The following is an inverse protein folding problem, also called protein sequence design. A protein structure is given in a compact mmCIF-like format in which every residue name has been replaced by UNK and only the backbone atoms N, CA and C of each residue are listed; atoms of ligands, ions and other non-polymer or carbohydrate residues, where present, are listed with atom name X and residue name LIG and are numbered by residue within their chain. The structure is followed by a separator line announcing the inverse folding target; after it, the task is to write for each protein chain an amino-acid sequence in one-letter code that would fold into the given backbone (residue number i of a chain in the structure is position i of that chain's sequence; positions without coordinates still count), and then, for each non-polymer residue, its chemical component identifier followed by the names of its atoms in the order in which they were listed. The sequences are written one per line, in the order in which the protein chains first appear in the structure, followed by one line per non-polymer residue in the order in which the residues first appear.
data_IF_432819025890
#
_entry.id   IF_432819025890
#
_cell.length_a   1.000
_cell.length_b   1.000
_cell.length_c   1.000
_cell.angle_alpha   90.00
_cell.angle_beta   90.00
_cell.angle_gamma   90.00
#
_symmetry.space_group_name_H-M   'P 1'
#
loop_
_entity.id
_entity.type
_entity.pdbx_description
1 polymer ?
#
# COMPACT_ATOMS: atom_id res chain seq x y z
N UNK A 1 8.13 -11.51 13.30
CA UNK A 1 7.53 -12.44 12.37
C UNK A 1 8.34 -11.42 10.99
N UNK A 2 9.07 -12.40 10.02
CA UNK A 2 10.07 -11.29 8.69
C UNK A 2 8.76 -11.50 7.83
N UNK A 3 9.16 -10.88 6.73
CA UNK A 3 8.12 -11.34 5.56
C UNK A 3 7.74 -12.42 5.01
N UNK A 4 9.22 -12.77 4.73
CA UNK A 4 9.10 -14.40 4.41
C UNK A 4 8.54 -15.55 4.98
N UNK A 5 8.28 -15.00 6.32
CA UNK A 5 7.98 -16.56 7.62
C UNK A 5 6.06 -16.11 7.14
N UNK A 6 5.03 -15.03 6.47
CA UNK A 6 4.04 -14.82 6.19
C UNK A 6 3.59 -16.21 4.88
N UNK A 7 2.71 -16.66 5.26
CA UNK A 7 1.88 -17.94 4.62
C UNK A 7 0.21 -17.61 3.68
N UNK A 8 -0.16 -18.02 3.22
CA UNK A 8 -1.79 -17.76 2.72
C UNK A 8 -2.48 -17.09 4.05
N UNK A 9 -2.33 -17.75 5.33
CA UNK A 9 -3.50 -17.44 5.90
C UNK A 9 -3.08 -16.03 6.63
N UNK A 10 -1.91 -15.65 6.82
CA UNK A 10 -1.53 -14.67 7.10
C UNK A 10 -2.14 -13.23 6.37
N UNK A 11 -1.28 -13.86 5.00
CA UNK A 11 -1.72 -12.78 4.38
C UNK A 11 -3.44 -12.35 3.94
N UNK A 12 -4.55 -13.43 4.18
CA UNK A 12 -5.64 -12.98 4.29
C UNK A 12 -6.16 -12.63 5.40
N UNK A 13 -5.68 -12.81 6.42
CA UNK A 13 -5.81 -12.11 7.56
C UNK A 13 -5.62 -10.32 7.35
N UNK A 14 -4.55 -10.12 7.18
CA UNK A 14 -3.58 -8.99 6.48
C UNK A 14 -4.50 -7.92 5.46
N UNK A 15 -5.11 -8.26 4.22
CA UNK A 15 -5.93 -8.51 3.27
C UNK A 15 -7.24 -7.97 4.27
N UNK A 16 -8.14 -8.57 5.11
CA UNK A 16 -9.10 -8.46 5.85
C UNK A 16 -9.12 -7.36 6.64
N UNK A 17 -7.91 -7.76 7.42
CA UNK A 17 -7.83 -6.39 8.48
C UNK A 17 -7.58 -4.81 8.13
N UNK A 18 -6.88 -5.31 7.38
CA UNK A 18 -6.54 -3.78 6.67
C UNK A 18 -7.90 -2.91 5.91
N UNK A 19 -8.88 -3.52 5.30
CA UNK A 19 -9.76 -3.32 4.50
C UNK A 19 -10.90 -3.18 5.77
N UNK A 20 -10.98 -3.85 7.24
CA UNK A 20 -11.53 -3.63 8.00
C UNK A 20 -11.31 -2.09 8.76
N UNK A 21 -9.90 -2.02 8.86
CA UNK A 21 -9.74 -0.82 9.57
C UNK A 21 -9.98 0.73 8.66
N UNK A 22 -9.29 0.40 7.67
CA UNK A 22 -9.69 1.35 6.75
C UNK A 22 -11.37 1.36 6.70
N UNK A 23 -12.15 0.98 6.45
CA UNK A 23 -13.96 1.14 7.26
C UNK A 23 -14.04 1.57 8.12
N UNK A 24 -13.12 1.13 9.39
CA UNK A 24 -13.85 1.57 10.73
C UNK A 24 -13.66 2.88 10.96
N UNK A 25 -12.12 3.61 10.12
CA UNK A 25 -11.50 4.98 10.71
C UNK A 25 -12.62 5.71 9.50
N UNK A 26 -13.34 5.44 8.41
CA UNK A 26 -14.57 5.95 8.12
C UNK A 26 -15.73 5.94 8.50
N UNK A 27 -16.23 5.29 9.36
CA UNK A 27 -17.05 5.14 9.95
C UNK A 27 -17.14 5.84 11.77
N UNK A 28 -15.72 5.83 11.83
CA UNK A 28 -15.44 6.33 13.14
C UNK A 28 -16.36 7.34 14.14
N UNK A 29 -16.87 7.71 15.16
CA UNK A 29 -17.30 9.29 15.25
C UNK A 29 -16.65 10.17 15.30
N UNK A 30 -15.46 10.22 15.27
CA UNK A 30 -14.28 11.09 15.53
C UNK A 30 -14.16 11.79 13.96
N UNK A 31 -14.48 10.91 13.10
CA UNK A 31 -14.38 11.64 11.51
C UNK A 31 -15.31 12.66 11.43
N UNK A 32 -14.38 13.66 10.86
CA UNK A 32 -14.96 15.11 10.73
C UNK A 32 -15.40 15.62 8.94
N UNK A 33 -15.25 14.13 8.26
CA UNK A 33 -15.65 14.57 6.91
C UNK A 33 -14.64 13.77 6.01
N UNK A 34 -13.59 13.31 6.60
CA UNK A 34 -11.79 13.43 5.90
C UNK A 34 -11.54 12.22 7.00
N UNK A 35 -11.51 11.09 6.53
CA UNK A 35 -10.37 9.65 6.72
C UNK A 35 -9.18 9.47 6.08
N UNK A 36 -7.65 9.13 6.33
CA UNK A 36 -6.79 9.47 6.00
C UNK A 36 -6.47 8.22 6.38
N UNK A 37 -5.94 7.14 5.42
CA UNK A 37 -5.48 5.67 5.70
C UNK A 37 -4.04 5.33 5.06
N UNK A 38 -3.31 4.55 6.46
CA UNK A 38 -2.09 4.63 5.79
C UNK A 38 -2.24 3.00 5.48
N UNK A 39 -1.83 2.78 3.93
CA UNK A 39 -2.11 1.74 3.36
C UNK A 39 -3.37 1.35 2.85
N UNK A 40 -3.68 0.03 2.05
CA UNK A 40 -4.87 -0.79 1.61
C UNK A 40 -4.70 -1.97 1.11
N UNK A 41 -5.57 -2.96 0.71
CA UNK A 41 -5.65 -3.94 0.27
C UNK A 41 -4.53 -3.82 -0.98
N UNK A 42 -4.99 -3.04 -2.14
CA UNK A 42 -3.48 -3.00 -3.39
C UNK A 42 -2.40 -2.96 -2.66
N UNK A 43 -1.66 -1.98 -1.53
CA UNK A 43 -0.47 -2.28 -0.58
C UNK A 43 0.01 -3.56 -0.47
N UNK A 44 -0.88 -4.54 0.20
CA UNK A 44 -1.09 -5.57 0.62
C UNK A 44 -1.11 -7.14 -0.44
N UNK A 45 -1.73 -6.70 -1.91
CA UNK A 45 -1.95 -7.76 -2.66
C UNK A 45 -0.25 -7.43 -3.44
N UNK A 46 0.49 -6.34 -3.83
CA UNK A 46 1.66 -5.89 -3.90
C UNK A 46 2.65 -7.00 -3.36
N UNK A 47 2.93 -6.86 -1.93
CA UNK A 47 3.87 -7.53 -1.54
C UNK A 47 3.66 -9.11 -1.26
N UNK A 48 2.38 -9.16 -1.00
CA UNK A 48 1.61 -10.92 -1.43
C UNK A 48 2.15 -11.17 -2.91
N UNK A 49 2.39 -10.95 -4.08
CA UNK A 49 2.92 -11.10 -5.00
C UNK A 49 4.24 -10.85 -5.32
N UNK A 50 4.70 -10.02 -4.70
CA UNK A 50 6.41 -10.48 -4.44
C UNK A 50 6.96 -11.62 -3.49
N UNK A 51 6.46 -12.07 -2.27
CA UNK A 51 6.42 -12.80 -1.43
C UNK A 51 6.18 -14.38 -2.27
N UNK A 52 5.47 -14.38 -3.14
CA UNK A 52 5.14 -15.43 -3.91
C UNK A 52 5.86 -16.13 -5.14
N UNK A 53 6.86 -14.79 -5.73
CA UNK A 53 7.91 -15.02 -6.22
C UNK A 53 9.24 -15.19 -5.73
N UNK A 54 9.30 -15.10 -4.44
CA UNK A 54 10.43 -15.43 -3.61
C UNK A 54 10.40 -17.35 -3.49
N UNK A 55 11.53 -17.91 -4.29
CA UNK A 55 11.75 -19.29 -3.50
C UNK A 55 11.93 -19.45 -1.51
N UNK A 56 12.12 -18.54 -1.06
CA UNK A 56 12.41 -18.49 0.48
C UNK A 56 10.80 -17.97 1.01
N UNK A 57 10.40 -17.42 0.64
CA UNK A 57 8.64 -17.31 1.15
C UNK A 57 8.25 -18.27 1.28
N UNK A 58 6.93 -18.77 2.41
CA UNK A 58 5.96 -19.22 2.80
C UNK A 58 5.19 -19.65 1.71
N UNK A 59 5.16 -18.26 0.85
CA UNK A 59 3.59 -17.91 0.47
C UNK A 59 3.88 -18.52 -0.80
N UNK A 60 3.02 -19.40 -1.41
CA UNK A 60 3.16 -20.34 -2.80
C UNK A 60 2.56 -19.20 -4.08
N UNK A 61 2.99 -19.47 -4.83
CA UNK A 61 2.49 -18.86 -5.93
C UNK A 61 0.85 -19.29 -6.42
N UNK A 62 0.49 -20.90 -6.18
CA UNK A 62 -0.34 -21.24 -5.92
C UNK A 62 -1.22 -21.06 -5.00
N UNK A 63 -0.79 -20.50 -3.76
CA UNK A 63 -1.58 -19.87 -2.40
C UNK A 63 -2.09 -18.45 -3.07
N UNK A 64 -1.03 -17.43 -3.22
CA UNK A 64 -1.16 -16.49 -3.99
C UNK A 64 -2.34 -16.08 -4.68
N UNK A 65 -2.26 -17.40 -5.88
CA UNK A 65 -3.62 -16.91 -7.13
C UNK A 65 -5.05 -16.88 -6.25
N UNK A 66 -4.71 -18.67 -5.27
CA UNK A 66 -6.10 -18.17 -4.21
C UNK A 66 -6.81 -17.07 -3.28
N UNK A 67 -5.70 -16.61 -3.10
CA UNK A 67 -5.87 -14.90 -2.72
C UNK A 67 -7.04 -13.89 -3.64
N UNK A 68 -6.24 -14.12 -4.52
CA UNK A 68 -6.91 -12.64 -6.00
C UNK A 68 -8.62 -12.49 -5.69
N UNK A 69 -9.35 -13.57 -6.25
CA UNK A 69 -10.60 -13.43 -6.29
C UNK A 69 -10.81 -12.47 -4.58
N UNK A 70 -10.72 -12.85 -3.54
CA UNK A 70 -10.83 -12.44 -2.51
C UNK A 70 -10.03 -10.83 -2.45
N UNK A 71 -8.69 -10.46 -2.56
CA UNK A 71 -8.02 -8.92 -2.67
C UNK A 71 -8.97 -8.16 -3.67
N UNK A 72 -8.98 -8.69 -4.87
CA UNK A 72 -10.06 -7.97 -5.90
C UNK A 72 -11.38 -7.70 -5.62
N UNK A 73 -12.00 -8.52 -4.62
CA UNK A 73 -13.24 -8.09 -4.41
C UNK A 73 -13.08 -7.01 -3.29
N UNK A 74 -12.39 -6.95 -2.59
CA UNK A 74 -12.18 -6.26 -1.33
C UNK A 74 -11.69 -4.46 -2.02
N UNK A 75 -10.62 -4.57 -3.14
CA UNK A 75 -10.52 -3.73 -3.59
C UNK A 75 -11.64 -3.05 -4.60
N UNK A 76 -12.04 -3.76 -5.18
CA UNK A 76 -13.52 -2.88 -6.03
C UNK A 76 -14.35 -2.88 -4.43
N UNK A 77 -14.50 -2.52 -3.37
CA UNK A 77 -15.39 -2.45 -2.55
C UNK A 77 -14.69 -0.90 -1.58
N UNK A 78 -13.52 -0.94 -2.13
CA UNK A 78 -12.76 0.16 -1.00
C UNK A 78 -13.42 1.32 -2.09
N UNK A 79 -14.00 2.46 -1.34
CA UNK A 79 -13.94 3.99 -2.10
C UNK A 79 -13.06 5.10 -1.42
N UNK A 80 -11.80 5.36 -2.82
CA UNK A 80 -10.65 5.82 -2.73
C UNK A 80 -11.20 7.31 -3.40
N UNK A 81 -11.27 8.42 -2.71
CA UNK A 81 -11.42 9.50 -3.58
C UNK A 81 -10.39 10.35 -3.74
N UNK A 82 -8.94 9.61 -3.43
CA UNK A 82 -7.77 10.35 -3.70
C UNK A 82 -6.32 9.18 -2.87
N UNK A 83 -5.60 9.11 -4.03
CA UNK A 83 -4.23 8.25 -3.61
C UNK A 83 -3.10 8.95 -3.77
N UNK A 84 -2.45 9.04 -2.49
CA UNK A 84 -1.36 9.71 -1.99
C UNK A 84 -0.12 8.74 -2.78
N UNK A 85 0.77 8.68 -3.40
CA UNK A 85 1.74 7.78 -3.49
C UNK A 85 3.07 8.07 -3.77
N UNK A 86 3.85 7.62 -2.49
CA UNK A 86 5.26 8.23 -2.14
C UNK A 86 6.25 7.30 -3.07
N UNK A 87 7.06 8.35 -3.62
CA UNK A 87 8.05 7.14 -4.88
C UNK A 87 8.87 6.84 -3.88
N UNK A 88 9.74 5.79 -4.69
CA UNK A 88 10.69 5.53 -3.75
C UNK A 88 11.70 6.02 -3.72
N UNK A 89 11.93 6.22 -2.07
CA UNK A 89 13.74 6.63 -1.50
C UNK A 89 14.75 5.81 -1.79
N UNK A 90 15.58 6.20 -3.04
CA UNK A 90 16.86 5.59 -2.85
C UNK A 90 17.62 4.93 -1.47
N UNK A 91 17.82 4.26 -1.78
CA UNK A 91 18.34 3.29 0.30
C UNK A 91 19.54 3.76 0.58
N UNK A 92 19.84 4.67 0.17
CA UNK A 92 21.17 5.71 0.39
C UNK A 92 19.93 6.81 1.57
N UNK A 93 19.07 7.02 0.82
CA UNK A 93 18.03 7.84 2.28
C UNK A 93 16.90 6.83 2.93
N UNK A 94 17.13 5.73 3.01
CA UNK A 94 16.26 5.05 2.92
C UNK A 94 15.95 5.45 5.09
N UNK A 95 14.98 5.62 5.76
CA UNK A 95 15.53 6.28 7.50
C UNK A 95 15.41 4.45 8.15
N UNK A 96 16.34 4.37 9.04
CA UNK A 96 16.77 3.05 9.48
C UNK A 96 16.23 3.67 10.93
N UNK A 97 15.16 3.64 11.32
CA UNK A 97 14.43 3.72 13.00
C UNK A 97 14.36 2.68 13.92
N UNK A 98 14.77 1.62 13.19
CA UNK A 98 14.56 0.38 14.03
C UNK A 98 12.70 -0.39 14.06
N UNK A 99 11.90 0.33 13.28
CA UNK A 99 10.79 -0.07 13.29
C UNK A 99 10.78 -0.93 11.56
N UNK A 100 11.11 -0.16 10.53
CA UNK A 100 10.94 -0.63 9.48
C UNK A 100 11.77 -1.84 8.94
N UNK A 101 11.70 -2.66 8.11
CA UNK A 101 11.67 -3.53 8.01
C UNK A 101 13.53 -3.54 7.06
N UNK A 102 14.04 -3.62 7.84
CA UNK A 102 15.80 -3.65 7.01
C UNK A 102 16.30 -4.90 6.22
N UNK A 103 15.52 -5.84 5.68
CA UNK A 103 15.43 -7.02 5.08
C UNK A 103 15.61 -6.83 3.56
N UNK A 104 14.74 -5.90 3.19
CA UNK A 104 14.41 -5.35 2.34
C UNK A 104 14.53 -3.96 1.71
N UNK A 105 15.90 -3.42 1.59
CA UNK A 105 15.54 -1.69 1.45
C UNK A 105 16.71 -1.35 0.47
N UNK A 106 16.90 -2.47 -0.36
CA UNK A 106 17.49 -1.73 -1.83
C UNK A 106 16.97 -1.52 -2.51
N UNK A 107 17.59 -0.43 -3.53
CA UNK A 107 16.74 -0.03 -4.52
C UNK A 107 15.67 -0.30 -5.83
N UNK A 108 16.49 -2.02 -6.02
CA UNK A 108 15.22 -2.34 -7.20
C UNK A 108 14.63 -2.77 -6.06
N UNK A 109 13.96 -3.25 -4.89
CA UNK A 109 13.12 -3.68 -3.94
C UNK A 109 12.24 -2.73 -3.89
N UNK A 110 12.75 -1.25 -3.93
CA UNK A 110 11.80 -0.23 -3.39
C UNK A 110 11.07 -0.15 -4.65
N UNK A 111 11.93 0.15 -5.85
CA UNK A 111 11.52 0.27 -7.14
C UNK A 111 10.24 -0.87 -7.72
N UNK A 112 10.80 -1.88 -7.05
CA UNK A 112 9.51 -2.96 -7.74
C UNK A 112 8.26 -2.89 -6.92
N UNK A 113 8.14 -3.15 -5.65
CA UNK A 113 7.15 -2.87 -5.08
C UNK A 113 6.50 -1.41 -5.48
N UNK A 114 7.02 0.18 -5.38
CA UNK A 114 6.43 1.11 -6.27
C UNK A 114 6.11 0.95 -7.41
N UNK A 115 6.51 -0.05 -8.44
CA UNK A 115 5.91 0.03 -9.85
C UNK A 115 4.55 -1.27 -9.53
N UNK A 116 4.79 -2.53 -8.35
CA UNK A 116 3.44 -3.37 -8.37
C UNK A 116 2.17 -2.72 -7.68
N UNK A 117 2.72 -1.60 -6.71
CA UNK A 117 1.33 -0.75 -6.05
C UNK A 117 1.25 -0.29 -7.42
N UNK A 118 1.60 0.58 -8.18
CA UNK A 118 1.17 1.96 -8.76
C UNK A 118 0.10 0.42 -9.85
N UNK A 119 1.08 -0.58 -10.67
CA UNK A 119 -0.03 -1.47 -11.40
C UNK A 119 -1.51 -1.78 -10.79
N UNK A 120 -1.46 -2.00 -9.36
CA UNK A 120 -3.07 -2.19 -8.83
C UNK A 120 -3.52 -0.56 -8.82
N UNK A 121 -3.26 0.64 -8.40
CA UNK A 121 -3.55 1.46 -8.97
C UNK A 121 -4.44 1.77 -10.22
N UNK A 122 -3.87 1.26 -11.24
CA UNK A 122 -3.68 1.45 -12.69
C UNK A 122 -5.04 0.19 -13.07
N UNK A 123 -4.99 -0.78 -12.75
CA UNK A 123 -5.80 -2.23 -12.69
C UNK A 123 -7.10 -1.77 -11.89
N UNK A 124 -7.36 -1.27 -11.16
CA UNK A 124 -8.41 -0.49 -9.81
C UNK A 124 -8.76 0.20 -11.06
N UNK A 125 -8.52 0.77 -11.73
CA UNK A 125 -9.14 1.81 -12.98
C UNK A 125 -9.00 3.24 -11.68
N UNK A 126 -7.78 3.31 -11.08
CA UNK A 126 -7.98 4.54 -9.95
C UNK A 126 -6.78 5.52 -10.35
N UNK A 127 -6.85 5.65 -11.56
CA UNK A 127 -5.35 6.54 -11.85
C UNK A 127 -5.41 8.15 -11.61
N UNK A 128 -7.18 8.31 -11.98
CA UNK A 128 -7.50 9.78 -12.30
C UNK A 128 -7.03 10.20 -10.74
N UNK A 129 -7.12 9.61 -9.77
CA UNK A 129 -7.12 9.33 -8.33
C UNK A 129 -5.81 9.45 -8.17
N UNK A 130 -5.12 9.21 -8.54
CA UNK A 130 -3.20 9.29 -7.84
C UNK A 130 -2.82 10.28 -8.10
N UNK A 131 -2.14 11.22 -6.81
CA UNK A 131 -1.07 12.23 -6.97
C UNK A 131 0.37 11.49 -6.61
N UNK A 132 0.91 11.93 -7.74
CA UNK A 132 2.84 11.52 -6.49
C UNK A 132 3.24 12.61 -5.70
N UNK A 133 3.75 11.81 -5.14
CA UNK A 133 4.47 13.42 -3.80
C UNK A 133 6.05 13.26 -3.98
N UNK A 134 6.59 13.45 -4.64
CA UNK A 134 7.74 13.69 -5.80
C UNK A 134 8.94 14.83 -5.25
N UNK A 135 8.32 15.46 -3.94
CA UNK A 135 9.30 16.30 -3.46
C UNK A 135 10.49 16.14 -2.74
N UNK A 136 11.53 17.10 -3.00
CA UNK A 136 12.93 16.67 -2.71
C UNK A 136 13.10 16.16 -1.11
N UNK A 137 12.00 16.50 -0.45
CA UNK A 137 12.72 16.36 1.34
C UNK A 137 10.61 16.43 1.72
N UNK A 138 10.78 15.40 3.19
CA UNK A 138 9.47 15.79 4.06
C UNK A 138 8.66 16.87 3.61
N UNK A 139 9.18 17.86 3.73
CA UNK A 139 8.61 19.13 4.13
C UNK A 139 7.59 19.56 2.61
N UNK A 140 8.28 19.48 1.13
CA UNK A 140 7.99 19.16 0.02
C UNK A 140 6.68 18.59 -0.36
N UNK A 141 6.93 16.95 -0.18
CA UNK A 141 5.82 16.18 0.04
C UNK A 141 4.89 16.21 0.62
N UNK A 142 5.10 17.56 1.81
CA UNK A 142 3.67 17.13 3.04
C UNK A 142 3.02 18.46 2.31
N UNK A 143 3.38 19.49 1.78
CA UNK A 143 2.95 20.59 0.77
C UNK A 143 2.04 20.20 -0.37
N UNK A 144 2.43 19.23 -0.96
CA UNK A 144 2.01 18.40 -2.12
C UNK A 144 1.00 17.57 -1.67
N UNK A 145 0.82 16.99 -0.56
CA UNK A 145 -0.22 16.46 0.02
C UNK A 145 -1.57 17.21 0.32
N UNK A 146 -0.98 18.48 1.31
CA UNK A 146 -1.94 19.36 2.00
C UNK A 146 -2.37 20.00 0.39
N UNK A 147 -2.53 20.20 -0.84
CA UNK A 147 -2.30 20.63 -1.49
C UNK A 147 -3.56 19.83 -2.23
N UNK A 148 -3.12 18.37 -2.62
CA UNK A 148 -4.34 17.50 -3.39
C UNK A 148 -5.31 17.42 -2.86
N UNK A 149 -5.16 17.18 -0.84
CA UNK A 149 -6.14 17.21 -0.51
C UNK A 149 -7.39 18.62 -0.04
N UNK A 150 -6.41 19.38 -0.33
CA UNK A 150 -7.63 20.68 -0.02
C UNK A 150 -8.48 21.05 -1.79
N UNK A 151 -7.79 20.45 -2.60
CA UNK A 151 -8.57 20.48 -3.99
C UNK A 151 -9.88 19.43 -3.87
N UNK A 152 -9.96 18.62 -2.77
CA UNK A 152 -11.06 17.57 -2.70
C UNK A 152 -11.94 18.05 -2.00
N UNK A 153 -11.83 18.81 -0.79
CA UNK A 153 -12.48 19.84 -0.19
C UNK A 153 -13.10 21.26 -0.74
N UNK A 154 -13.13 21.74 -1.62
CA UNK A 154 -13.64 23.00 -2.63
C UNK A 154 -14.50 22.38 -3.48
#
# INVERSE_FOLDING_TARGET
MRDEDYDQLDYQNVLTGQFNLNRETIDHPANRGLALMDTDTMVTKAYAQMSAEDPASALSAADYQSLLPMADSLIAKARWDLILFIPPVGSANYTRDGFRSETNTSDHYLNDISQRMLQEVRSAGLTDRLVMLDGADYAERYEQAKTAIAALLT
#
